data_IF_395108914177
#
_entry.id   IF_395108914177
#
_cell.length_a   1.000
_cell.length_b   1.000
_cell.length_c   1.000
_cell.angle_alpha   90.00
_cell.angle_beta   90.00
_cell.angle_gamma   90.00
#
_symmetry.space_group_name_H-M   'P 1'
#
loop_
_entity.id
_entity.type
_entity.pdbx_description
1 polymer ?
#
# COMPACT_ATOMS: atom_id res chain seq x y z
N UNK A 1 -39.03 -6.38 19.08
CA UNK A 1 -38.38 -6.36 18.32
C UNK A 1 -37.46 -7.12 17.22
N UNK A 2 -37.84 -7.30 16.22
CA UNK A 2 -38.12 -8.40 15.28
C UNK A 2 -36.30 -8.72 15.32
N UNK A 3 -35.69 -9.56 15.77
CA UNK A 3 -34.34 -9.90 16.20
C UNK A 3 -33.57 -11.05 15.04
N UNK A 4 -34.11 -10.46 13.58
CA UNK A 4 -33.21 -11.28 11.99
C UNK A 4 -32.08 -10.75 12.04
N UNK A 5 -31.40 -11.61 11.60
CA UNK A 5 -29.45 -11.22 11.33
C UNK A 5 -29.72 -10.16 9.98
N UNK A 6 -29.34 -9.28 9.64
CA UNK A 6 -29.63 -8.53 8.29
C UNK A 6 -28.42 -9.27 7.71
N UNK A 7 -28.05 -8.73 6.71
CA UNK A 7 -27.19 -9.57 5.89
C UNK A 7 -26.22 -8.19 5.52
N UNK A 8 -27.05 -6.57 5.19
CA UNK A 8 -26.60 -5.71 4.98
C UNK A 8 -25.86 -5.39 5.80
N UNK A 9 -26.58 -5.39 7.35
CA UNK A 9 -25.55 -4.93 8.29
C UNK A 9 -24.69 -4.91 8.25
N UNK A 10 -24.41 -6.59 8.06
CA UNK A 10 -23.06 -7.40 8.59
C UNK A 10 -22.48 -7.49 7.58
N UNK A 11 -22.51 -6.44 6.39
CA UNK A 11 -21.74 -6.26 4.82
C UNK A 11 -21.22 -5.17 5.15
N UNK A 12 -21.47 -3.75 5.62
CA UNK A 12 -21.61 -2.18 5.65
C UNK A 12 -20.30 -1.97 5.96
N UNK A 13 -19.82 -2.59 7.67
CA UNK A 13 -17.97 -2.51 8.10
C UNK A 13 -17.09 -2.95 6.73
N UNK A 14 -17.47 -3.60 5.77
CA UNK A 14 -17.05 -4.59 4.91
C UNK A 14 -16.59 -3.76 3.24
N UNK A 15 -17.82 -3.19 3.54
CA UNK A 15 -17.69 -2.38 2.07
C UNK A 15 -17.29 -0.80 1.80
N UNK A 16 -16.24 -0.77 0.48
CA UNK A 16 -16.43 0.86 0.32
C UNK A 16 -18.15 1.44 0.39
N UNK A 17 -17.83 2.43 0.27
CA UNK A 17 -19.61 3.31 0.04
C UNK A 17 -19.62 3.31 -1.39
N UNK A 18 -18.76 3.70 -2.14
CA UNK A 18 -19.07 3.50 -3.88
C UNK A 18 -19.70 2.25 -4.10
N UNK A 19 -18.81 1.15 -3.51
CA UNK A 19 -19.28 -0.35 -4.06
C UNK A 19 -20.81 -0.85 -3.57
N UNK A 20 -21.20 -0.33 -2.53
CA UNK A 20 -22.36 -0.08 -1.72
C UNK A 20 -23.08 0.75 -2.86
N UNK A 21 -23.09 2.13 -2.77
CA UNK A 21 -24.37 2.53 -3.85
C UNK A 21 -24.41 2.09 -5.29
N UNK A 22 -23.19 1.49 -5.95
CA UNK A 22 -23.24 0.51 -7.13
C UNK A 22 -24.23 -1.05 -6.98
N UNK A 23 -24.02 -1.93 -5.54
CA UNK A 23 -24.76 -2.63 -5.26
C UNK A 23 -25.99 -2.43 -5.53
N UNK A 24 -26.40 -1.22 -4.62
CA UNK A 24 -27.88 -0.73 -4.97
C UNK A 24 -28.41 -0.75 -6.02
N UNK A 25 -27.86 -0.06 -6.89
CA UNK A 25 -27.99 -0.15 -8.28
C UNK A 25 -27.88 -1.10 -9.07
N UNK A 26 -27.44 -2.33 -8.32
CA UNK A 26 -27.66 -3.81 -9.40
C UNK A 26 -28.66 -4.41 -8.68
N UNK A 27 -29.08 -4.21 -7.42
CA UNK A 27 -30.58 -4.91 -7.12
C UNK A 27 -31.72 -3.68 -7.95
N UNK A 28 -32.02 -2.41 -7.97
CA UNK A 28 -32.59 -1.77 -8.47
C UNK A 28 -33.06 -1.86 -10.00
N UNK A 29 -31.34 -2.10 -10.52
CA UNK A 29 -31.70 -2.46 -12.29
C UNK A 29 -32.13 -4.30 -12.09
N UNK A 30 -31.88 -5.05 -11.60
CA UNK A 30 -32.51 -6.66 -11.37
C UNK A 30 -31.36 -7.42 -12.13
N UNK A 31 -30.50 -6.58 -11.63
CA UNK A 31 -29.03 -7.50 -13.00
C UNK A 31 -28.75 -8.64 -11.26
N UNK A 32 -29.15 -8.99 -10.56
CA UNK A 32 -29.26 -9.95 -9.44
C UNK A 32 -30.48 -10.78 -9.82
N UNK A 33 -30.08 -12.22 -9.76
CA UNK A 33 -31.01 -13.32 -9.33
C UNK A 33 -30.54 -13.97 -8.67
N UNK A 34 -31.48 -14.11 -7.17
CA UNK A 34 -31.76 -15.05 -6.22
C UNK A 34 -31.78 -16.63 -6.78
N UNK A 35 -30.89 -17.52 -6.52
CA UNK A 35 -31.08 -18.93 -7.16
C UNK A 35 -31.28 -19.51 -6.01
N UNK A 36 -31.42 -20.11 -5.15
CA UNK A 36 -31.78 -20.43 -3.79
C UNK A 36 -31.39 -19.62 -2.27
N UNK A 37 -32.14 -19.43 -1.61
CA UNK A 37 -32.25 -18.61 -0.55
C UNK A 37 -33.45 -19.04 0.66
N UNK A 38 -32.61 -18.92 1.88
CA UNK A 38 -33.48 -19.41 3.49
C UNK A 38 -33.26 -18.61 4.45
N UNK A 39 -33.78 -18.66 5.51
CA UNK A 39 -33.00 -17.57 7.00
C UNK A 39 -31.48 -17.53 6.99
N UNK A 40 -30.51 -18.26 6.75
CA UNK A 40 -29.82 -19.17 6.89
C UNK A 40 -28.25 -18.55 5.94
N UNK A 41 -28.70 -18.74 4.21
CA UNK A 41 -27.91 -18.37 3.97
C UNK A 41 -28.95 -18.42 2.31
N UNK A 42 -27.71 -17.33 1.28
CA UNK A 42 -28.35 -17.20 -0.39
C UNK A 42 -27.16 -18.11 -1.40
N UNK A 43 -27.58 -18.09 -2.13
CA UNK A 43 -26.69 -18.79 -3.86
C UNK A 43 -27.56 -17.05 -4.74
N UNK A 44 -26.53 -16.81 -5.48
CA UNK A 44 -27.32 -16.05 -6.60
C UNK A 44 -26.34 -15.86 -8.13
N UNK A 45 -26.99 -15.45 -8.94
CA UNK A 45 -26.54 -14.81 -10.18
C UNK A 45 -26.13 -13.12 -10.01
N UNK A 46 -25.11 -12.34 -10.41
CA UNK A 46 -24.96 -11.66 -10.60
C UNK A 46 -24.54 -10.81 -12.28
N UNK A 47 -25.43 -10.49 -13.06
CA UNK A 47 -25.12 -9.95 -14.27
C UNK A 47 -24.42 -9.00 -14.49
N UNK A 48 -23.09 -9.43 -15.27
CA UNK A 48 -22.40 -7.80 -15.69
C UNK A 48 -21.85 -7.75 -16.91
N UNK A 49 -20.51 -7.69 -16.94
CA UNK A 49 -19.47 -8.31 -17.91
C UNK A 49 -19.34 -9.65 -18.39
N UNK A 50 -19.82 -10.31 -17.26
CA UNK A 50 -19.82 -11.58 -17.52
C UNK A 50 -21.16 -12.36 -16.52
N UNK A 51 -21.71 -13.67 -16.15
CA UNK A 51 -22.30 -14.16 -15.21
C UNK A 51 -21.37 -14.31 -13.72
N UNK A 52 -21.81 -13.73 -12.32
CA UNK A 52 -20.56 -13.93 -11.54
C UNK A 52 -21.41 -14.55 -10.47
N UNK A 53 -20.77 -15.39 -9.59
CA UNK A 53 -21.59 -16.43 -8.53
C UNK A 53 -21.21 -15.77 -7.35
N UNK A 54 -22.67 -15.63 -6.68
CA UNK A 54 -22.62 -14.60 -5.17
C UNK A 54 -22.90 -16.33 -4.35
N UNK A 55 -22.21 -16.17 -3.05
CA UNK A 55 -22.80 -17.49 -1.63
C UNK A 55 -22.51 -16.64 -0.39
N UNK A 56 -24.14 -16.41 0.08
CA UNK A 56 -23.54 -15.48 1.85
C UNK A 56 -24.09 -16.43 2.59
N UNK A 57 -23.88 -16.64 3.90
CA UNK A 57 -24.09 -17.57 4.81
C UNK A 57 -23.75 -16.85 6.04
N UNK A 58 -24.76 -16.71 7.26
CA UNK A 58 -24.40 -16.62 8.62
C UNK A 58 -24.23 -17.81 9.22
N UNK A 59 -22.54 -17.64 10.10
CA UNK A 59 -22.36 -18.57 10.94
C UNK A 59 -22.82 -18.24 12.23
N UNK A 60 -22.91 -19.20 13.00
CA UNK A 60 -23.19 -19.60 14.02
C UNK A 60 -24.02 -18.12 15.30
N UNK A 61 -24.83 -19.08 16.19
CA UNK A 61 -25.75 -18.11 17.28
C UNK A 61 -24.68 -17.91 18.21
N UNK A 62 -23.60 -17.90 18.12
CA UNK A 62 -22.36 -17.68 19.66
C UNK A 62 -21.82 -16.65 19.71
N UNK A 63 -22.00 -15.66 18.68
CA UNK A 63 -20.84 -14.76 18.33
C UNK A 63 -21.06 -12.99 17.52
N UNK A 64 -22.72 -12.83 18.11
CA UNK A 64 -22.81 -11.70 17.35
C UNK A 64 -23.13 -11.60 15.82
N UNK A 65 -23.34 -12.71 14.96
CA UNK A 65 -23.58 -13.28 13.77
C UNK A 65 -22.50 -12.74 12.78
N UNK A 66 -21.88 -13.49 12.58
CA UNK A 66 -20.99 -13.04 10.99
C UNK A 66 -21.13 -13.41 9.95
N UNK A 67 -21.41 -13.00 8.76
CA UNK A 67 -21.60 -13.49 7.73
C UNK A 67 -20.55 -13.91 6.74
N UNK A 68 -20.52 -15.22 6.30
CA UNK A 68 -19.52 -15.91 5.37
C UNK A 68 -20.03 -15.30 3.88
N UNK A 69 -18.96 -14.89 2.97
CA UNK A 69 -19.00 -13.97 2.43
C UNK A 69 -17.93 -14.81 0.38
N UNK A 70 -18.78 -15.17 -0.57
CA UNK A 70 -18.14 -15.16 -1.49
C UNK A 70 -18.66 -14.83 -3.18
N UNK A 71 -17.86 -14.57 -3.58
CA UNK A 71 -18.19 -14.03 -5.27
C UNK A 71 -17.05 -13.82 -6.26
N UNK A 72 -17.08 -14.93 -7.30
CA UNK A 72 -16.51 -15.10 -8.06
C UNK A 72 -15.83 -13.93 -9.19
N UNK A 73 -16.30 -12.79 -8.84
CA UNK A 73 -15.66 -11.87 -9.62
C UNK A 73 -14.65 -11.26 -9.33
N UNK A 74 -13.72 -11.16 -10.13
CA UNK A 74 -12.17 -10.97 -10.16
C UNK A 74 -12.08 -9.72 -9.19
N UNK A 75 -13.08 -9.29 -8.72
CA UNK A 75 -12.46 -7.74 -7.75
C UNK A 75 -11.67 -7.57 -6.74
N UNK A 76 -10.73 -6.68 -6.54
CA UNK A 76 -9.68 -6.88 -5.50
C UNK A 76 -9.48 -5.86 -4.58
N UNK A 77 -10.49 -4.86 -4.95
CA UNK A 77 -10.32 -3.51 -3.99
C UNK A 77 -11.33 -3.73 -3.26
N UNK A 78 -11.23 -4.90 -2.14
CA UNK A 78 -11.48 -4.64 -0.76
C UNK A 78 -12.55 -6.03 -0.16
N UNK A 79 -13.05 -6.23 0.52
CA UNK A 79 -13.72 -7.01 1.26
C UNK A 79 -15.60 -7.92 0.60
N UNK A 80 -16.12 -6.28 0.40
CA UNK A 80 -17.39 -6.42 -0.09
C UNK A 80 -17.11 -6.22 -1.30
N UNK A 81 -17.36 -6.57 -2.62
CA UNK A 81 -17.90 -6.18 -3.76
C UNK A 81 -19.25 -5.58 -4.40
N UNK A 82 -19.77 -5.15 -5.25
CA UNK A 82 -20.68 -4.62 -5.74
C UNK A 82 -21.80 -6.06 -5.81
N UNK A 83 -21.57 -6.82 -5.76
CA UNK A 83 -22.39 -8.13 -6.70
C UNK A 83 -23.13 -8.53 -4.86
N UNK A 84 -21.84 -8.59 -3.95
CA UNK A 84 -22.30 -8.78 -2.68
C UNK A 84 -23.80 -7.91 -1.75
N UNK A 85 -23.07 -6.72 -1.82
CA UNK A 85 -24.10 -5.79 -1.75
C UNK A 85 -25.15 -6.02 -2.16
N UNK A 86 -25.54 -6.42 -3.86
CA UNK A 86 -26.42 -6.41 -4.08
C UNK A 86 -27.50 -7.77 -3.66
N UNK A 87 -26.66 -8.74 -3.50
CA UNK A 87 -27.28 -10.25 -3.10
C UNK A 87 -27.69 -9.69 -1.55
N UNK A 88 -26.81 -9.41 -0.65
CA UNK A 88 -27.47 -8.86 0.58
C UNK A 88 -28.76 -8.31 0.62
N UNK A 89 -28.83 -7.20 -0.02
CA UNK A 89 -29.84 -6.04 -0.29
C UNK A 89 -31.31 -6.85 -0.45
N UNK A 90 -31.03 -7.30 -1.71
CA UNK A 90 -32.11 -8.15 -2.43
C UNK A 90 -32.76 -9.30 -1.21
N UNK A 91 -31.57 -10.07 -0.35
CA UNK A 91 -31.99 -10.94 0.50
C UNK A 91 -32.94 -10.30 1.30
N UNK A 92 -32.27 -9.48 2.37
CA UNK A 92 -32.88 -8.59 3.19
C UNK A 92 -34.05 -8.18 3.25
N UNK A 93 -34.46 -7.83 1.78
CA UNK A 93 -35.73 -7.38 1.17
C UNK A 93 -36.73 -8.54 1.27
N UNK A 94 -36.33 -9.54 0.73
CA UNK A 94 -37.46 -10.64 0.50
C UNK A 94 -37.64 -11.55 2.33
N UNK A 95 -36.71 -10.98 3.23
CA UNK A 95 -36.90 -11.49 4.46
C UNK A 95 -37.85 -9.99 5.41
N UNK A 96 -37.81 -9.25 4.88
CA UNK A 96 -38.86 -7.99 4.90
C UNK A 96 -37.87 -6.82 5.97
N UNK A 97 -37.13 -7.53 5.58
CA UNK A 97 -35.72 -6.25 6.22
C UNK A 97 -35.42 -5.22 5.75
N UNK A 98 -35.92 -3.85 5.56
CA UNK A 98 -35.50 -2.58 5.15
C UNK A 98 -34.19 -2.56 4.59
N UNK A 99 -33.62 -1.41 3.42
CA UNK A 99 -32.42 -1.61 3.25
C UNK A 99 -32.01 -0.44 4.45
N UNK A 100 -30.31 0.13 4.61
CA UNK A 100 -29.53 0.68 5.27
C UNK A 100 -30.39 2.20 4.89
N UNK A 101 -30.39 2.95 5.38
CA UNK A 101 -30.56 4.40 4.71
C UNK A 101 -28.96 5.05 4.41
N UNK A 102 -29.27 6.05 3.71
CA UNK A 102 -28.03 6.86 3.21
C UNK A 102 -26.69 7.20 4.17
N UNK A 103 -27.86 7.49 5.32
CA UNK A 103 -26.74 7.79 6.81
C UNK A 103 -25.98 6.62 7.25
N UNK A 104 -26.78 5.08 7.13
CA UNK A 104 -26.53 4.29 7.68
C UNK A 104 -24.82 3.72 6.91
N UNK A 105 -25.31 3.87 5.53
CA UNK A 105 -23.70 3.48 4.97
C UNK A 105 -23.20 4.50 4.64
N UNK A 106 -23.34 5.82 4.66
CA UNK A 106 -21.98 6.90 5.44
C UNK A 106 -21.38 6.78 6.62
N UNK A 107 -22.07 6.21 7.44
CA UNK A 107 -21.47 6.33 8.83
C UNK A 107 -20.63 4.85 8.52
N UNK A 108 -21.67 3.31 8.27
CA UNK A 108 -20.84 2.33 8.58
C UNK A 108 -20.10 1.80 7.12
N UNK A 109 -19.71 2.18 6.38
CA UNK A 109 -18.53 1.82 4.99
C UNK A 109 -17.73 2.36 5.07
N UNK A 110 -16.99 1.48 4.78
CA UNK A 110 -15.16 2.08 4.65
C UNK A 110 -15.42 3.05 3.86
N UNK A 111 -14.63 4.26 4.01
CA UNK A 111 -14.20 5.37 2.75
C UNK A 111 -13.83 4.76 1.99
N UNK A 112 -13.47 5.21 0.59
CA UNK A 112 -13.00 4.73 -0.78
C UNK A 112 -11.73 4.93 -0.35
N UNK A 113 -10.49 4.27 -0.90
CA UNK A 113 -9.43 3.73 -0.38
C UNK A 113 -8.74 5.04 -1.67
N UNK A 114 -7.57 5.78 -0.84
CA UNK A 114 -6.61 7.10 -1.38
C UNK A 114 -6.28 6.43 -2.33
N UNK A 115 -5.86 5.19 -2.84
CA UNK A 115 -4.78 4.51 -3.82
C UNK A 115 -5.95 3.16 -4.09
N UNK A 116 -6.13 2.92 -5.56
CA UNK A 116 -6.01 1.98 -6.34
C UNK A 116 -5.25 0.87 -6.16
N UNK A 117 -5.64 -0.33 -6.30
CA UNK A 117 -4.93 -1.70 -6.17
C UNK A 117 -4.56 -1.73 -7.72
N UNK A 118 -4.89 -0.91 -8.64
CA UNK A 118 -3.95 -0.56 -9.95
C UNK A 118 -2.95 -0.22 -9.61
N UNK A 119 -3.26 1.25 -8.99
CA UNK A 119 -2.03 2.07 -9.13
C UNK A 119 -0.92 0.79 -7.92
N UNK A 120 -1.42 0.69 -6.63
CA UNK A 120 -0.50 -0.41 -5.96
C UNK A 120 0.19 -1.42 -7.08
N UNK A 121 -0.40 -1.81 -8.13
CA UNK A 121 0.25 -3.03 -8.45
C UNK A 121 0.97 -2.47 -9.57
N UNK A 122 0.90 -1.18 -9.89
CA UNK A 122 1.86 -0.64 -11.28
C UNK A 122 3.13 0.23 -10.61
N UNK A 123 3.11 0.27 -9.11
CA UNK A 123 3.98 1.12 -8.65
C UNK A 123 5.23 -0.19 -8.28
N UNK A 124 4.33 -1.70 -7.49
CA UNK A 124 5.55 -2.95 -7.17
C UNK A 124 6.20 -3.22 -8.51
N UNK A 125 5.54 -3.40 -9.85
CA UNK A 125 6.13 -3.76 -11.43
C UNK A 125 7.12 -2.37 -11.82
N UNK A 126 7.14 -1.48 -11.23
CA UNK A 126 7.95 -0.43 -11.70
C UNK A 126 8.31 0.52 -10.63
N UNK A 127 9.01 -0.46 -9.39
CA UNK A 127 9.63 0.70 -8.24
C UNK A 127 10.39 1.68 -8.45
N UNK A 128 11.42 1.66 -9.69
CA UNK A 128 12.09 2.92 -9.41
C UNK A 128 11.26 4.25 -10.23
N UNK A 129 10.16 3.95 -11.18
CA UNK A 129 9.63 5.05 -11.27
C UNK A 129 8.16 5.10 -10.61
N UNK A 130 7.69 4.48 -9.86
CA UNK A 130 6.57 4.78 -9.16
C UNK A 130 6.36 5.80 -8.26
N UNK A 131 4.72 6.06 -8.07
CA UNK A 131 4.10 7.18 -7.54
C UNK A 131 4.89 6.88 -6.03
N UNK A 132 5.47 7.46 -5.37
CA UNK A 132 5.88 7.02 -3.83
C UNK A 132 4.78 7.53 -3.20
N UNK A 133 3.86 8.20 -3.06
CA UNK A 133 2.55 8.64 -2.71
C UNK A 133 1.45 7.41 -2.50
N UNK A 134 1.64 6.76 -3.59
CA UNK A 134 1.02 5.44 -3.77
C UNK A 134 1.79 4.35 -2.87
N UNK A 135 3.14 4.67 -2.79
CA UNK A 135 3.60 3.56 -1.60
C UNK A 135 3.61 3.97 -0.85
N UNK A 136 3.13 5.10 0.35
CA UNK A 136 2.94 6.06 1.27
C UNK A 136 1.70 5.63 1.76
N UNK A 137 0.64 5.29 0.51
CA UNK A 137 -0.70 5.19 0.88
C UNK A 137 -0.45 3.58 1.00
N UNK A 138 -0.50 2.66 0.53
CA UNK A 138 -0.46 1.42 0.36
C UNK A 138 -0.37 0.35 1.66
N UNK A 139 0.19 0.68 2.54
CA UNK A 139 0.46 -0.18 3.84
C UNK A 139 -0.93 0.62 4.52
N UNK A 140 -1.10 1.90 4.70
CA UNK A 140 -2.53 2.20 5.56
C UNK A 140 -3.41 1.52 4.59
N UNK A 141 -3.36 0.86 3.45
CA UNK A 141 -4.64 0.60 2.85
C UNK A 141 -4.91 -0.81 2.90
N UNK A 142 -3.88 -1.61 3.24
CA UNK A 142 -3.80 -3.28 3.36
C UNK A 142 -4.37 -3.53 4.61
N UNK A 143 -4.26 -3.02 5.92
CA UNK A 143 -4.70 -3.32 7.21
C UNK A 143 -5.88 -2.47 7.87
N UNK A 144 -6.64 -2.96 8.30
CA UNK A 144 -7.52 -2.45 9.50
C UNK A 144 -6.97 -2.58 10.73
N UNK A 145 -6.19 -1.13 10.71
CA UNK A 145 -5.83 -0.23 11.90
C UNK A 145 -6.69 0.09 12.73
N UNK A 146 -7.02 0.14 14.09
CA UNK A 146 -8.13 0.55 14.98
C UNK A 146 -6.88 1.96 15.41
N UNK A 147 -5.68 2.41 15.22
CA UNK A 147 -5.29 3.36 15.52
C UNK A 147 -5.06 4.60 14.48
N UNK A 148 -5.13 5.50 15.01
CA UNK A 148 -4.23 6.65 14.29
C UNK A 148 -3.21 6.74 13.55
N UNK A 149 -2.87 6.84 12.90
CA UNK A 149 -1.72 7.07 11.65
C UNK A 149 -0.99 7.98 11.99
N UNK A 150 0.29 7.86 12.37
CA UNK A 150 1.37 9.37 12.08
C UNK A 150 1.60 9.42 10.59
N UNK A 151 0.78 10.66 10.09
CA UNK A 151 1.62 11.15 8.96
C UNK A 151 2.92 11.40 9.07
N UNK A 152 4.46 10.73 8.80
CA UNK A 152 5.47 11.17 8.60
C UNK A 152 5.88 12.21 7.26
N UNK A 153 7.23 12.91 7.72
CA UNK A 153 7.04 14.07 6.61
C UNK A 153 7.98 13.43 5.09
N UNK A 154 7.39 14.06 4.11
CA UNK A 154 7.65 13.55 2.54
C UNK A 154 9.01 13.14 2.51
N UNK A 155 10.08 13.70 3.39
CA UNK A 155 11.92 13.93 3.21
C UNK A 155 12.20 14.50 4.18
N UNK A 156 13.32 14.41 4.91
CA UNK A 156 14.24 15.02 5.38
C UNK A 156 14.72 16.44 4.93
N UNK A 157 15.44 17.29 5.87
CA UNK A 157 16.18 18.43 4.79
C UNK A 157 17.13 18.13 4.14
N UNK A 158 17.28 18.16 2.94
CA UNK A 158 18.01 18.35 1.98
C UNK A 158 17.98 18.79 0.43
N UNK A 159 18.49 19.96 0.27
CA UNK A 159 18.99 20.73 -0.60
C UNK A 159 18.86 19.67 -2.11
N UNK A 160 18.18 20.19 -2.94
CA UNK A 160 17.71 19.33 -4.09
C UNK A 160 18.31 20.73 -5.36
N UNK A 161 18.81 20.83 -5.11
CA UNK A 161 19.58 21.94 -6.08
C UNK A 161 20.75 20.96 -7.08
N UNK A 162 20.38 20.33 -8.27
CA UNK A 162 21.07 19.44 -9.17
C UNK A 162 22.98 20.48 -9.36
N UNK A 163 23.11 21.58 -9.25
CA UNK A 163 24.65 22.14 -9.30
C UNK A 163 25.36 21.59 -7.88
N UNK A 164 24.99 21.87 -7.11
CA UNK A 164 25.63 21.24 -5.96
C UNK A 164 25.95 19.99 -5.84
N UNK A 165 27.36 19.54 -5.20
CA UNK A 165 27.77 18.52 -5.43
C UNK A 165 27.48 17.71 -3.65
N UNK A 166 27.22 16.55 -3.70
CA UNK A 166 26.51 15.57 -2.75
C UNK A 166 27.70 15.74 -1.57
N UNK A 167 27.22 15.38 -0.53
CA UNK A 167 28.05 15.02 0.98
C UNK A 167 27.80 14.14 1.62
N UNK A 168 29.03 13.23 2.16
CA UNK A 168 28.84 11.87 2.84
C UNK A 168 27.96 12.62 4.51
N UNK A 169 28.67 13.58 4.97
CA UNK A 169 27.92 14.19 6.10
C UNK A 169 26.30 14.56 6.23
N UNK A 170 26.17 15.63 5.23
CA UNK A 170 24.66 16.19 4.75
C UNK A 170 23.71 14.40 4.25
N UNK A 171 24.50 13.34 3.28
CA UNK A 171 23.53 12.40 3.56
C UNK A 171 23.31 11.82 5.00
N UNK A 172 24.19 11.43 6.03
CA UNK A 172 24.23 10.70 6.88
C UNK A 172 22.94 11.78 8.08
N UNK A 173 22.89 13.27 7.73
CA UNK A 173 22.38 14.05 8.51
C UNK A 173 20.74 13.69 8.25
N UNK A 174 20.73 13.91 7.17
CA UNK A 174 19.30 13.28 6.59
C UNK A 174 18.49 11.89 6.90
N UNK A 175 19.27 10.93 6.78
CA UNK A 175 19.02 9.70 7.33
C UNK A 175 18.96 9.21 9.03
N UNK A 176 19.56 10.11 10.16
CA UNK A 176 19.79 10.18 10.68
C UNK A 176 18.10 11.20 11.54
N UNK A 177 17.65 11.89 10.59
CA UNK A 177 16.24 12.37 10.40
C UNK A 177 15.43 11.68 10.34
N UNK A 178 15.78 10.75 8.95
CA UNK A 178 14.67 9.66 9.42
C UNK A 178 14.38 8.84 10.60
N UNK A 179 15.26 8.40 11.14
CA UNK A 179 15.14 7.46 12.42
C UNK A 179 15.26 8.16 13.37
N UNK A 180 14.59 9.78 13.50
CA UNK A 180 14.19 10.14 14.50
C UNK A 180 12.98 10.42 14.47
N UNK A 181 12.58 10.03 13.42
CA UNK A 181 10.55 10.24 13.04
C UNK A 181 10.03 8.75 13.67
N UNK A 182 10.94 7.71 13.76
CA UNK A 182 10.22 6.62 14.34
C UNK A 182 10.08 6.90 16.19
N UNK A 183 10.81 7.80 16.57
CA UNK A 183 10.58 8.10 17.96
C UNK A 183 9.30 9.24 18.62
N UNK A 184 8.88 9.40 17.15
CA UNK A 184 7.78 10.69 17.49
C UNK A 184 6.41 9.90 18.06
N UNK A 185 5.59 10.83 19.03
CA UNK A 185 4.71 10.03 19.92
C UNK A 185 3.57 9.54 18.69
N UNK A 186 2.96 8.42 18.36
CA UNK A 186 2.06 7.84 16.83
C UNK A 186 2.70 7.10 16.05
N UNK A 187 4.01 7.32 15.92
CA UNK A 187 4.66 6.28 14.97
C UNK A 187 4.26 4.46 15.52
N UNK A 188 4.17 4.18 14.49
CA UNK A 188 4.09 2.34 14.57
C UNK A 188 4.67 2.04 13.18
N UNK A 189 5.36 0.65 13.34
CA UNK A 189 6.32 0.06 12.93
C UNK A 189 5.42 -0.59 11.25
N UNK A 190 3.83 -0.59 11.46
CA UNK A 190 3.28 -1.49 10.83
C UNK A 190 2.51 -0.55 9.86
N UNK A 191 2.31 0.90 10.37
CA UNK A 191 1.63 1.79 9.66
C UNK A 191 3.19 2.47 8.74
N UNK A 192 3.82 2.93 9.20
CA UNK A 192 4.63 3.47 9.08
C UNK A 192 5.85 3.65 8.07
N UNK A 193 5.55 2.36 8.14
CA UNK A 193 6.94 1.30 6.84
C UNK A 193 6.82 1.89 5.41
N UNK A 194 5.48 2.57 4.40
CA UNK A 194 5.82 2.78 3.26
C UNK A 194 5.96 4.12 3.70
N UNK A 195 5.92 5.21 4.45
CA UNK A 195 6.26 6.43 4.63
C UNK A 195 7.43 6.38 4.66
N UNK A 196 8.52 5.58 5.63
CA UNK A 196 10.05 5.47 5.89
C UNK A 196 10.79 4.94 4.61
N UNK A 197 9.92 4.25 3.92
CA UNK A 197 10.60 3.69 2.75
C UNK A 197 10.60 4.46 1.31
N UNK A 198 9.74 4.98 1.60
CA UNK A 198 9.30 6.20 -0.12
C UNK A 198 9.98 7.60 0.43
N UNK A 199 10.10 8.11 2.03
CA UNK A 199 11.19 9.24 2.18
C UNK A 199 12.33 8.70 1.99
N UNK A 200 12.67 7.55 2.20
CA UNK A 200 14.25 7.53 1.47
C UNK A 200 14.83 6.80 0.45
N UNK A 201 13.49 6.84 -0.51
CA UNK A 201 13.38 6.36 -2.00
C UNK A 201 13.37 8.14 -2.30
N UNK A 202 12.83 9.54 -1.87
CA UNK A 202 13.24 10.59 -1.82
C UNK A 202 14.26 10.87 -2.07
N UNK A 203 14.72 10.74 -1.15
CA UNK A 203 16.33 11.08 -0.99
C UNK A 203 17.61 10.05 -2.16
N UNK A 204 16.77 9.25 -2.21
CA UNK A 204 18.25 8.52 -3.31
C UNK A 204 17.33 9.47 -5.12
N UNK A 205 16.59 9.88 -4.96
CA UNK A 205 15.73 10.71 -6.04
C UNK A 205 16.46 11.77 -5.92
N UNK A 206 17.05 12.71 -4.75
CA UNK A 206 17.77 13.63 -4.93
C UNK A 206 18.92 13.82 -5.48
N UNK A 207 19.30 12.33 -4.84
CA UNK A 207 21.03 12.07 -5.09
C UNK A 207 21.19 11.56 -6.52
N UNK A 208 20.27 10.83 -7.57
CA UNK A 208 20.31 11.14 -9.03
C UNK A 208 20.70 12.48 -9.00
N UNK A 209 19.57 13.53 -9.07
CA UNK A 209 19.52 14.68 -9.83
C UNK A 209 21.24 15.83 -9.33
N UNK A 210 21.62 14.92 -8.33
CA UNK A 210 23.00 15.79 -7.72
C UNK A 210 24.02 15.15 -8.42
N UNK A 211 24.05 14.26 -8.81
CA UNK A 211 25.07 12.63 -9.53
C UNK A 211 26.37 13.11 -10.42
N UNK A 212 25.83 13.97 -11.19
CA UNK A 212 26.31 14.59 -12.16
C UNK A 212 27.99 15.85 -11.60
N UNK A 213 26.94 16.43 -10.60
CA UNK A 213 28.08 17.48 -9.65
C UNK A 213 28.35 16.68 -8.60
N UNK A 214 28.79 15.55 -8.43
CA UNK A 214 29.20 14.82 -7.51
C UNK A 214 30.18 14.05 -7.76
N UNK A 215 31.62 13.93 -6.95
CA UNK A 215 32.41 13.13 -7.36
C UNK A 215 31.91 11.52 -7.15
N UNK A 216 32.66 10.65 -8.13
CA UNK A 216 31.91 9.37 -8.07
C UNK A 216 32.63 8.85 -6.63
N UNK A 217 33.49 9.13 -5.78
CA UNK A 217 34.31 8.43 -4.52
C UNK A 217 33.53 8.76 -4.19
N UNK A 218 32.54 9.81 -3.76
CA UNK A 218 31.49 10.43 -2.58
C UNK A 218 30.18 9.46 -3.11
N UNK A 219 29.88 9.61 -3.99
CA UNK A 219 28.45 8.91 -4.47
C UNK A 219 28.65 7.47 -4.07
N UNK A 220 29.91 6.81 -4.16
CA UNK A 220 30.11 5.35 -3.98
C UNK A 220 29.84 5.17 -2.03
N UNK A 221 30.32 6.28 -1.87
CA UNK A 221 30.45 6.65 -0.22
C UNK A 221 29.12 6.79 0.48
N UNK A 222 27.93 7.17 -0.58
CA UNK A 222 26.83 7.75 0.01
C UNK A 222 25.95 6.16 -0.55
N UNK A 223 26.30 5.53 -1.97
CA UNK A 223 26.09 4.43 -1.91
C UNK A 223 25.76 3.34 -0.40
N UNK A 224 27.35 2.90 -0.31
CA UNK A 224 27.15 2.32 1.19
C UNK A 224 26.36 2.49 2.67
N UNK A 225 26.72 3.75 2.33
CA UNK A 225 25.86 4.39 3.84
C UNK A 225 23.96 3.92 3.34
N UNK A 226 23.86 4.89 2.16
CA UNK A 226 22.27 4.29 2.00
C UNK A 226 22.11 2.96 2.22
N UNK A 227 22.49 1.78 1.52
CA UNK A 227 22.67 0.45 2.13
C UNK A 227 22.35 -0.39 3.33
N UNK A 228 23.79 0.09 4.39
CA UNK A 228 23.70 0.29 5.62
C UNK A 228 22.66 0.45 6.51
N UNK A 229 22.11 1.90 5.52
CA UNK A 229 20.54 2.58 6.30
C UNK A 229 19.79 1.71 6.17
N UNK A 230 19.38 1.28 4.85
CA UNK A 230 18.22 0.29 4.13
C UNK A 230 18.17 -0.87 4.87
N UNK A 231 19.27 -1.57 5.02
CA UNK A 231 19.25 -2.61 6.16
C UNK A 231 18.74 -2.31 7.15
N UNK A 232 19.39 -1.56 7.90
CA UNK A 232 18.42 -0.99 9.44
C UNK A 232 17.39 -0.71 9.38
N UNK A 233 16.96 0.03 8.04
CA UNK A 233 15.48 0.34 8.12
C UNK A 233 14.65 -1.22 8.11
N UNK A 234 14.73 -2.32 7.32
CA UNK A 234 14.37 -3.28 7.32
C UNK A 234 14.60 -3.93 8.60
N UNK A 235 15.36 -4.22 9.49
CA UNK A 235 15.70 -5.21 10.58
C UNK A 235 14.89 -4.54 11.83
N UNK A 236 14.91 -2.86 12.23
CA UNK A 236 15.33 -1.82 13.08
C UNK A 236 13.69 -1.11 13.01
N UNK A 237 13.07 -1.16 12.14
CA UNK A 237 12.35 -0.02 11.56
C UNK A 237 10.99 -0.03 11.03
N UNK A 238 10.86 -1.02 10.25
CA UNK A 238 9.86 -1.12 9.18
C UNK A 238 9.22 -3.14 9.58
N UNK A 239 8.40 -3.35 9.49
CA UNK A 239 7.90 -4.54 8.82
C UNK A 239 7.83 -4.25 7.32
N UNK A 240 8.12 -5.68 7.58
CA UNK A 240 8.52 -5.77 6.08
C UNK A 240 7.71 -6.96 5.06
N UNK A 241 6.42 -7.50 5.98
CA UNK A 241 5.25 -8.00 5.09
C UNK A 241 4.75 -7.21 4.06
N UNK A 242 4.57 -6.27 3.94
CA UNK A 242 4.09 -5.47 2.57
C UNK A 242 5.04 -5.28 1.55
N UNK A 243 6.01 -5.87 1.87
CA UNK A 243 7.32 -5.93 0.46
C UNK A 243 7.27 -4.31 -0.32
N UNK A 244 7.49 -3.32 0.91
CA UNK A 244 8.03 -2.31 0.67
C UNK A 244 9.76 -2.05 -0.18
N UNK A 245 10.18 -2.98 0.51
CA UNK A 245 12.08 -2.95 0.46
C UNK A 245 11.88 -2.93 -1.07
N UNK A 246 11.29 -3.68 -1.82
CA UNK A 246 11.57 -3.40 -3.18
C UNK A 246 12.22 -1.93 -3.87
N UNK A 247 11.19 -0.63 -3.42
CA UNK A 247 11.50 0.21 -3.64
C UNK A 247 12.75 1.17 -3.49
N UNK A 248 13.37 0.66 -2.18
CA UNK A 248 14.90 1.60 -2.20
C UNK A 248 16.06 0.42 -2.41
N UNK A 249 15.83 -0.68 -2.78
CA UNK A 249 16.21 -2.26 -3.85
C UNK A 249 16.77 -1.36 -4.58
N UNK A 250 15.66 -0.66 -5.34
CA UNK A 250 15.71 -0.61 -7.01
C UNK A 250 16.28 1.07 -7.32
N UNK A 251 15.95 1.43 -6.19
CA UNK A 251 16.82 3.13 -6.04
C UNK A 251 18.32 2.74 -5.40
N UNK A 252 18.50 1.90 -5.14
CA UNK A 252 19.84 2.14 -4.56
C UNK A 252 20.55 1.42 -5.87
N UNK A 253 20.13 0.11 -6.57
CA UNK A 253 20.61 -0.37 -7.68
C UNK A 253 20.70 0.70 -8.69
N UNK A 254 20.32 1.57 -8.94
CA UNK A 254 20.43 2.59 -9.71
C UNK A 254 21.31 3.15 -9.58
N UNK A 255 21.25 4.08 -8.46
CA UNK A 255 22.20 4.66 -7.89
C UNK A 255 23.86 4.01 -8.32
N UNK A 256 24.15 2.84 -7.85
CA UNK A 256 25.35 1.52 -8.67
C UNK A 256 25.41 1.84 -9.92
N UNK A 257 24.18 2.04 -10.76
CA UNK A 257 24.83 2.31 -11.98
C UNK A 257 25.14 3.38 -12.88
N UNK A 258 24.69 4.67 -12.00
CA UNK A 258 25.20 5.61 -12.31
C UNK A 258 26.28 6.08 -11.82
N UNK A 259 26.82 5.44 -10.63
CA UNK A 259 28.42 5.05 -10.06
C UNK A 259 29.32 4.26 -11.01
N UNK A 260 28.65 3.04 -11.47
CA UNK A 260 29.64 2.38 -12.38
C UNK A 260 29.85 2.85 -13.53
N UNK A 261 28.71 3.94 -14.20
CA UNK A 261 29.00 4.42 -15.75
C UNK A 261 29.76 5.56 -15.39
N UNK A 262 30.41 6.29 -14.35
CA UNK A 262 30.71 7.36 -14.10
C UNK A 262 32.54 6.94 -14.20
N UNK A 263 32.74 5.65 -13.55
CA UNK A 263 34.13 4.94 -13.37
C UNK A 263 34.78 5.03 -14.30
N UNK A 264 34.17 5.10 -15.84
CA UNK A 264 34.76 4.75 -17.03
C UNK A 264 35.77 6.07 -17.18
N UNK A 265 35.72 7.24 -16.57
CA UNK A 265 36.37 8.86 -16.44
C UNK A 265 37.00 8.34 -15.71
N UNK A 266 37.21 8.40 -14.39
CA UNK A 266 38.23 8.41 -13.57
C UNK A 266 39.21 8.06 -14.06
N UNK A 267 40.59 8.58 -12.90
CA UNK A 267 41.75 8.50 -13.25
C UNK A 267 41.60 6.77 -12.27
N UNK A 268 43.45 6.17 -12.56
CA UNK A 268 43.10 4.92 -12.21
C UNK A 268 42.89 4.88 -10.49
N UNK A 269 43.71 5.80 -9.45
CA UNK A 269 43.25 5.48 -8.17
C UNK A 269 42.20 6.00 -8.18
N UNK A 270 41.63 6.69 -8.33
CA UNK A 270 40.05 6.78 -8.17
C UNK A 270 38.92 5.96 -8.82
N UNK A 271 39.29 4.84 -9.27
CA UNK A 271 38.58 4.29 -10.61
C UNK A 271 38.68 3.39 -9.22
N UNK A 272 40.05 2.68 -8.79
CA UNK A 272 40.36 1.03 -8.27
C UNK A 272 39.19 1.67 -6.40
N UNK A 273 39.67 2.70 -6.80
CA UNK A 273 39.34 2.72 -5.15
C UNK A 273 37.43 2.96 -5.11
N UNK A 274 37.12 3.59 -5.72
CA UNK A 274 35.65 3.04 -6.43
C UNK A 274 35.31 1.89 -6.86
N UNK A 275 35.14 1.29 -7.42
CA UNK A 275 34.89 -0.67 -7.37
C UNK A 275 35.41 -1.09 -6.62
N UNK A 276 36.11 -0.98 -5.87
CA UNK A 276 36.43 -1.54 -4.39
C UNK A 276 35.13 -1.55 -3.66
N UNK A 277 34.59 -0.25 -3.14
CA UNK A 277 33.26 0.05 -3.01
C UNK A 277 32.28 -0.66 -3.32
N UNK A 278 32.05 -0.53 -4.76
CA UNK A 278 31.01 -0.97 -5.29
C UNK A 278 30.96 -2.82 -5.23
N UNK A 279 32.02 -3.73 -4.97
CA UNK A 279 32.00 -4.75 -4.88
C UNK A 279 31.73 -4.79 -3.84
N UNK A 280 31.60 -4.36 -2.09
CA UNK A 280 31.32 -4.12 -0.90
C UNK A 280 29.99 -4.35 -1.00
N UNK A 281 29.26 -3.22 -1.79
CA UNK A 281 27.97 -3.27 -2.12
C UNK A 281 27.15 -4.58 -2.92
N UNK A 282 27.98 -5.01 -3.74
CA UNK A 282 27.44 -6.29 -4.38
C UNK A 282 27.33 -7.29 -3.22
N UNK A 283 28.49 -7.82 -2.51
CA UNK A 283 28.82 -8.98 -1.45
C UNK A 283 27.84 -8.42 -0.24
N UNK A 284 27.21 -7.76 0.10
CA UNK A 284 25.94 -7.29 0.74
C UNK A 284 24.84 -7.38 0.11
N UNK A 285 24.07 -8.10 -1.13
CA UNK A 285 22.90 -8.04 -1.73
C UNK A 285 22.99 -9.59 -2.12
N UNK A 286 24.01 -10.41 -1.45
CA UNK A 286 23.94 -11.89 -1.36
C UNK A 286 23.42 -12.29 -0.07
#
# INVERSE_FOLDING_TARGET
MDTRLSATALLLPFAYEENWYRGEEYADKKLVRLNTFDGKAVTAKAHGASVYFVRLRFAGPASGGSLARDCSCPYVGGDVCKHMAAVAILWDEKRGIPRPTKAMVAADTIAPPLVSMTQITTAWKQPLEADLEVVRLAASERGRHSRVHLRLPLRPPLANDPRKSLTVSEVKRAFREIVRWTRRAGYDEYLCGGELEAAFCELLRVFFRRADASHARVLADILLEGQIFHEQMQDDLIDLRDGVDVFGTAHLDELYRVIDKQTKKLNAVDRKAVLQKLAIFDDRAE
#
